data_IF_592761970414
#
_entry.id   IF_592761970414
#
_cell.length_a   1.000
_cell.length_b   1.000
_cell.length_c   1.000
_cell.angle_alpha   90.00
_cell.angle_beta   90.00
_cell.angle_gamma   90.00
#
_symmetry.space_group_name_H-M   'P 1'
#
loop_
_entity.id
_entity.type
_entity.pdbx_description
1 polymer ?
#
# COMPACT_ATOMS: atom_id res chain seq x y z
N UNK A 1 -10.64 11.71 0.27
CA UNK A 1 -11.18 10.18 -0.10
C UNK A 1 -12.31 11.00 -0.77
N UNK A 2 -12.98 10.25 -1.51
CA UNK A 2 -13.99 10.31 -2.30
C UNK A 2 -14.97 8.76 -2.53
N UNK A 3 -16.26 9.29 -2.04
CA UNK A 3 -17.28 8.67 -1.79
C UNK A 3 -17.61 7.47 -0.92
N UNK A 4 -16.99 8.11 0.18
CA UNK A 4 -17.09 7.16 1.50
C UNK A 4 -17.81 7.94 2.55
N UNK A 5 -18.16 9.27 2.70
CA UNK A 5 -18.39 10.21 3.84
C UNK A 5 -19.58 9.66 4.29
N UNK A 6 -20.35 9.30 4.09
CA UNK A 6 -21.59 8.04 4.76
C UNK A 6 -21.14 7.20 5.34
N UNK A 7 -19.83 6.49 4.89
CA UNK A 7 -19.31 5.07 5.76
C UNK A 7 -18.82 5.93 6.80
N UNK A 8 -17.97 6.92 6.68
CA UNK A 8 -17.27 7.49 7.69
C UNK A 8 -18.30 7.77 8.52
N UNK A 9 -19.00 8.76 8.62
CA UNK A 9 -19.98 9.66 8.99
C UNK A 9 -20.57 8.16 10.28
N UNK A 10 -21.07 7.43 9.54
CA UNK A 10 -21.92 5.84 10.41
C UNK A 10 -21.12 5.09 11.33
N UNK A 11 -19.76 5.50 11.58
CA UNK A 11 -18.24 4.89 11.76
C UNK A 11 -18.37 5.97 13.06
N UNK A 12 -18.05 7.12 13.14
CA UNK A 12 -17.39 8.08 14.15
C UNK A 12 -19.18 7.97 14.99
N UNK A 13 -20.52 8.33 14.00
CA UNK A 13 -21.63 7.90 14.92
C UNK A 13 -21.80 6.36 15.79
N UNK A 14 -21.34 5.48 15.22
CA UNK A 14 -21.29 3.68 16.10
C UNK A 14 -20.46 3.88 17.11
N UNK A 15 -19.11 4.52 16.96
CA UNK A 15 -17.77 4.49 17.93
C UNK A 15 -18.68 5.44 19.34
N UNK A 16 -18.99 6.55 18.51
CA UNK A 16 -19.02 7.56 19.53
C UNK A 16 -20.38 7.49 20.08
N UNK A 17 -21.38 6.91 19.99
CA UNK A 17 -22.92 6.66 20.57
C UNK A 17 -22.82 5.31 21.36
N UNK A 18 -23.84 5.10 22.34
CA UNK A 18 -24.63 3.83 22.87
C UNK A 18 -23.10 3.03 24.02
N UNK A 19 -23.05 2.80 25.22
CA UNK A 19 -22.35 2.51 26.02
C UNK A 19 -23.09 1.05 26.28
N UNK A 20 -22.14 -0.54 25.87
CA UNK A 20 -21.90 -1.60 26.34
C UNK A 20 -21.75 -1.68 27.63
N UNK A 21 -21.62 -2.81 28.01
CA UNK A 21 -20.62 -3.53 29.10
C UNK A 21 -19.17 -4.22 28.20
N UNK A 22 -19.18 -4.83 27.48
CA UNK A 22 -17.89 -4.89 26.65
C UNK A 22 -17.45 -3.69 25.72
N UNK A 23 -15.79 -3.52 25.05
CA UNK A 23 -15.85 -2.70 23.98
C UNK A 23 -16.51 -3.13 23.17
N UNK A 24 -16.91 -2.04 21.69
CA UNK A 24 -17.63 -2.46 20.48
C UNK A 24 -16.45 -2.88 19.68
N UNK A 25 -16.64 -3.83 18.98
CA UNK A 25 -15.78 -4.18 17.75
C UNK A 25 -16.52 -4.17 16.46
N UNK A 26 -16.17 -3.35 15.56
CA UNK A 26 -16.40 -3.01 14.46
C UNK A 26 -15.44 -3.51 13.29
N UNK A 27 -15.68 -4.55 12.57
CA UNK A 27 -15.07 -4.86 11.67
C UNK A 27 -15.18 -3.97 10.32
N UNK A 28 -14.46 -3.90 9.36
CA UNK A 28 -14.69 -2.78 7.98
C UNK A 28 -13.98 -4.10 7.32
N UNK A 29 -14.68 -4.87 6.35
CA UNK A 29 -14.49 -5.99 5.91
C UNK A 29 -14.92 -5.46 4.12
N UNK A 30 -13.79 -6.14 2.91
CA UNK A 30 -13.62 -6.48 1.80
C UNK A 30 -12.45 -6.12 0.94
N UNK A 31 -12.31 -7.21 -0.11
CA UNK A 31 -11.64 -7.48 -0.76
C UNK A 31 -10.15 -6.24 -0.56
N UNK A 32 -9.27 -6.54 -1.13
CA UNK A 32 -7.73 -5.75 -1.27
C UNK A 32 -7.72 -5.01 -1.96
N UNK A 33 -7.57 -4.11 -1.88
CA UNK A 33 -7.22 -2.58 -2.87
C UNK A 33 -8.81 -1.77 -2.33
N UNK A 34 -9.52 -2.30 -2.39
CA UNK A 34 -11.21 -1.87 -1.94
C UNK A 34 -10.78 -0.16 -0.86
N UNK A 35 -9.67 -0.03 -0.07
CA UNK A 35 -9.49 1.31 0.62
C UNK A 35 -9.99 1.17 2.39
N UNK A 36 -10.17 -0.13 2.59
CA UNK A 36 -10.64 -0.29 4.09
C UNK A 36 -9.51 0.50 5.29
N UNK A 37 -8.38 0.29 4.58
CA UNK A 37 -7.22 0.92 5.18
C UNK A 37 -7.57 2.47 5.51
N UNK A 38 -7.79 3.04 4.18
CA UNK A 38 -7.79 4.09 3.86
C UNK A 38 -9.12 5.19 4.62
N UNK A 39 -10.11 4.10 5.14
CA UNK A 39 -11.30 4.09 5.41
C UNK A 39 -11.34 4.42 7.31
N UNK A 40 -10.41 3.38 7.83
CA UNK A 40 -10.13 3.21 9.30
C UNK A 40 -9.12 4.45 9.39
N UNK A 41 -8.53 4.76 9.15
CA UNK A 41 -7.35 5.98 9.02
C UNK A 41 -8.10 7.17 8.94
N UNK A 42 -9.11 7.55 8.00
CA UNK A 42 -9.72 8.72 7.89
C UNK A 42 -10.56 8.97 9.30
N UNK A 43 -11.45 7.52 9.94
CA UNK A 43 -11.98 7.71 10.69
C UNK A 43 -10.93 7.87 12.09
N UNK A 44 -9.72 7.21 12.57
CA UNK A 44 -8.76 7.46 13.27
C UNK A 44 -8.09 8.77 13.40
N UNK A 45 -8.41 9.67 12.46
CA UNK A 45 -8.07 10.77 12.09
C UNK A 45 -8.87 12.11 12.58
N UNK A 46 -10.38 11.70 12.35
CA UNK A 46 -11.10 12.55 12.98
C UNK A 46 -10.98 13.24 13.78
N UNK A 47 -11.60 14.52 13.59
CA UNK A 47 -11.39 15.70 15.09
C UNK A 47 -12.78 15.09 16.07
N UNK A 48 -13.71 14.75 16.10
CA UNK A 48 -14.71 14.18 17.00
C UNK A 48 -13.73 12.87 17.64
N UNK A 49 -13.39 12.16 17.01
CA UNK A 49 -13.19 10.79 17.37
C UNK A 49 -11.45 11.16 18.15
N UNK A 50 -11.13 11.96 18.06
CA UNK A 50 -9.52 12.23 18.50
C UNK A 50 -9.93 12.85 20.06
N UNK A 51 -11.41 13.78 19.71
CA UNK A 51 -11.74 14.49 21.07
C UNK A 51 -12.54 13.05 21.92
N UNK A 52 -12.99 12.56 21.39
CA UNK A 52 -13.73 11.38 22.14
C UNK A 52 -13.18 10.44 23.29
N UNK A 53 -11.72 9.95 22.29
CA UNK A 53 -11.24 9.37 23.14
C UNK A 53 -9.89 9.62 23.85
N UNK A 54 -9.50 9.14 25.21
CA UNK A 54 -8.77 9.32 25.43
C UNK A 54 -7.31 8.62 25.62
N UNK A 55 -7.24 7.68 24.75
CA UNK A 55 -6.59 7.08 24.08
C UNK A 55 -6.83 6.52 22.57
N UNK A 56 -6.18 6.97 21.05
CA UNK A 56 -5.85 5.95 20.11
C UNK A 56 -5.03 5.04 19.77
N UNK A 57 -4.82 4.56 19.39
CA UNK A 57 -4.05 3.40 19.20
C UNK A 57 -4.15 2.50 17.93
N UNK A 58 -2.93 2.70 16.83
CA UNK A 58 -3.11 1.86 15.52
C UNK A 58 -1.99 1.14 15.57
N UNK A 59 -2.37 -0.31 15.09
CA UNK A 59 -1.36 -1.71 14.49
C UNK A 59 -1.65 -1.99 13.34
N UNK A 60 -0.89 -2.45 12.20
CA UNK A 60 -1.31 -2.98 11.32
C UNK A 60 -0.70 -5.07 11.99
N UNK A 61 -1.55 -5.16 10.93
CA UNK A 61 -1.41 -6.83 11.26
C UNK A 61 -0.24 -7.36 10.61
N UNK A 62 0.80 -8.09 10.53
CA UNK A 62 1.29 -8.83 9.77
C UNK A 62 0.96 -10.27 9.54
N UNK A 63 1.11 -10.80 8.29
CA UNK A 63 0.47 -12.80 8.09
C UNK A 63 1.02 -13.54 8.95
N UNK A 64 2.41 -12.89 9.47
CA UNK A 64 3.03 -13.68 10.58
C UNK A 64 3.04 -13.78 11.90
N UNK A 65 1.46 -12.73 12.47
CA UNK A 65 0.85 -12.49 13.31
C UNK A 65 1.47 -12.41 14.78
N UNK A 66 3.06 -11.78 14.74
CA UNK A 66 3.61 -11.55 15.73
C UNK A 66 3.01 -10.62 16.63
N UNK A 67 2.89 -11.32 18.06
CA UNK A 67 1.70 -10.41 19.13
C UNK A 67 2.78 -9.57 19.44
N UNK A 68 3.86 -9.72 19.84
CA UNK A 68 5.08 -8.80 20.45
C UNK A 68 5.12 -7.42 19.21
N UNK A 69 5.25 -7.97 17.90
CA UNK A 69 5.58 -6.59 16.94
C UNK A 69 4.16 -5.35 17.07
N UNK A 70 2.94 -6.10 17.49
CA UNK A 70 1.82 -5.66 17.52
C UNK A 70 1.56 -4.72 18.76
N UNK A 71 1.85 -5.45 19.71
CA UNK A 71 1.91 -5.13 20.94
C UNK A 71 2.68 -3.66 21.22
N UNK A 72 3.94 -3.68 20.58
CA UNK A 72 4.90 -2.35 20.36
C UNK A 72 4.12 -1.40 19.66
N UNK A 73 3.83 -1.69 18.66
CA UNK A 73 3.53 -1.05 17.32
C UNK A 73 1.75 -0.02 18.14
N UNK A 74 1.19 -0.41 19.13
CA UNK A 74 0.05 -0.07 19.83
C UNK A 74 0.74 1.07 21.10
N UNK A 75 1.56 0.22 21.85
CA UNK A 75 2.00 0.95 22.87
C UNK A 75 2.98 2.36 22.33
N UNK A 76 3.30 2.14 20.89
CA UNK A 76 4.00 3.22 20.51
C UNK A 76 3.00 4.59 19.81
N UNK A 77 2.17 3.93 20.10
CA UNK A 77 0.80 4.94 19.54
C UNK A 77 0.38 5.54 21.08
N UNK A 78 0.47 4.80 22.03
CA UNK A 78 0.29 5.24 23.16
C UNK A 78 1.51 6.45 23.51
N UNK A 79 0.98 7.24 24.98
CA UNK A 79 1.80 8.38 25.24
C UNK A 79 2.88 7.66 26.28
N UNK A 80 3.35 6.70 25.91
CA UNK A 80 4.24 5.78 26.61
C UNK A 80 5.62 5.62 26.82
N UNK A 81 6.10 6.70 27.51
CA UNK A 81 7.59 6.61 26.86
C UNK A 81 8.84 5.50 27.26
N UNK A 82 9.55 5.13 26.54
CA UNK A 82 10.35 3.89 25.99
C UNK A 82 10.35 2.71 26.72
N UNK A 83 9.80 1.86 25.31
CA UNK A 83 9.34 0.42 25.26
C UNK A 83 10.35 0.01 25.14
N UNK A 84 11.16 -0.79 26.26
CA UNK A 84 11.71 -1.48 26.36
C UNK A 84 12.03 -2.62 26.97
N UNK A 85 11.02 -3.85 26.43
CA UNK A 85 11.14 -5.62 26.86
C UNK A 85 10.59 -6.19 25.53
N UNK A 86 11.33 -7.21 26.11
CA UNK A 86 11.44 -8.49 25.29
C UNK A 86 10.13 -9.19 25.49
N UNK A 87 9.46 -9.70 26.60
CA UNK A 87 8.00 -10.46 27.02
C UNK A 87 6.95 -10.05 26.14
N UNK A 88 6.45 -10.51 25.63
CA UNK A 88 4.78 -9.89 25.42
C UNK A 88 3.87 -10.23 26.83
N UNK A 89 4.18 -10.78 27.61
CA UNK A 89 3.32 -10.10 29.04
C UNK A 89 3.69 -9.51 29.41
N UNK A 90 4.71 -8.86 29.53
CA UNK A 90 4.95 -7.12 30.52
C UNK A 90 4.87 -6.61 29.37
N UNK A 91 4.74 -6.64 28.25
CA UNK A 91 3.92 -5.89 26.89
C UNK A 91 2.76 -5.26 26.93
N UNK A 92 1.92 -6.40 27.16
CA UNK A 92 0.65 -6.90 27.40
C UNK A 92 0.12 -6.32 28.76
N UNK A 93 0.91 -6.42 29.31
CA UNK A 93 0.60 -5.70 31.12
C UNK A 93 0.86 -4.19 30.73
N UNK A 94 1.92 -3.54 30.19
CA UNK A 94 1.92 -1.97 30.08
C UNK A 94 1.31 -1.65 29.05
N UNK A 95 0.28 -2.21 28.03
CA UNK A 95 -0.62 -1.79 27.13
C UNK A 95 -1.88 -1.97 28.32
N UNK A 96 -2.09 -2.95 28.61
CA UNK A 96 -3.44 -3.05 29.48
C UNK A 96 -3.67 -2.02 30.69
N UNK A 97 -2.41 -1.48 31.39
CA UNK A 97 -2.20 -0.44 32.54
C UNK A 97 -2.34 1.39 31.69
N UNK A 98 -1.82 0.90 30.09
CA UNK A 98 -2.30 2.07 29.71
C UNK A 98 -3.57 2.34 29.26
N UNK A 99 -4.16 1.72 28.84
CA UNK A 99 -5.58 1.98 28.77
C UNK A 99 -6.40 1.75 29.84
N UNK A 100 -6.27 1.16 30.91
CA UNK A 100 -7.42 0.98 32.34
C UNK A 100 -7.60 1.99 32.33
N UNK A 101 -9.19 2.22 32.87
CA UNK A 101 -10.31 3.60 33.41
C UNK A 101 -9.88 4.74 32.22
N UNK A 102 -9.80 4.05 30.75
CA UNK A 102 -9.83 5.23 29.85
C UNK A 102 -10.73 4.75 28.95
N UNK A 103 -11.51 5.99 28.22
CA UNK A 103 -12.00 5.39 26.70
C UNK A 103 -10.71 5.22 25.73
N UNK A 104 -10.80 4.36 25.27
CA UNK A 104 -9.87 4.11 24.13
C UNK A 104 -10.45 3.18 22.89
N UNK A 105 -9.71 4.15 21.31
CA UNK A 105 -9.71 3.65 20.16
C UNK A 105 -8.66 2.69 19.40
N UNK A 106 -8.72 1.27 19.30
CA UNK A 106 -8.19 0.61 18.82
C UNK A 106 -8.24 0.47 17.65
N UNK A 107 -7.20 0.43 16.50
CA UNK A 107 -7.39 0.24 15.45
C UNK A 107 -6.85 -1.20 14.97
N UNK A 108 -7.08 -2.30 14.65
CA UNK A 108 -6.40 -3.34 14.17
C UNK A 108 -6.46 -3.34 12.43
N UNK A 109 -5.31 -2.99 11.82
CA UNK A 109 -5.52 -3.08 10.58
C UNK A 109 -4.88 -4.63 9.47
N UNK A 110 -5.54 -5.08 8.67
CA UNK A 110 -5.29 -5.94 8.21
C UNK A 110 -5.29 -7.16 8.72
N UNK A 111 -6.34 -7.90 9.42
CA UNK A 111 -6.49 -9.47 10.29
C UNK A 111 -6.46 -10.82 9.08
N UNK A 112 -5.85 -11.36 9.00
CA UNK A 112 -6.21 -12.45 8.33
C UNK A 112 -6.74 -13.55 8.96
N UNK A 113 -6.69 -13.77 10.11
CA UNK A 113 -6.96 -14.66 10.80
C UNK A 113 -7.97 -14.43 12.05
N UNK A 114 -8.34 -15.25 12.72
CA UNK A 114 -8.54 -15.68 14.13
C UNK A 114 -7.98 -15.58 14.85
N UNK A 115 -6.92 -16.25 15.04
CA UNK A 115 -6.01 -16.22 16.11
C UNK A 115 -5.30 -15.72 16.57
N UNK A 116 -4.87 -14.28 15.44
CA UNK A 116 -4.34 -13.59 15.81
C UNK A 116 -5.18 -12.40 16.43
N UNK A 117 -6.96 -12.08 15.85
CA UNK A 117 -7.59 -11.39 16.93
C UNK A 117 -7.32 -11.79 18.17
N UNK A 118 -7.90 -13.49 18.78
CA UNK A 118 -7.67 -13.93 19.96
C UNK A 118 -6.64 -13.90 20.72
N UNK A 119 -5.42 -13.65 20.17
CA UNK A 119 -4.34 -13.31 21.01
C UNK A 119 -4.33 -11.92 21.55
N UNK A 120 -4.37 -11.13 20.43
CA UNK A 120 -4.47 -9.33 20.49
C UNK A 120 -5.72 -9.20 21.68
N UNK A 121 -6.61 -9.58 21.28
CA UNK A 121 -7.99 -9.60 22.55
C UNK A 121 -7.92 -9.23 23.98
N UNK A 122 -7.17 -10.24 24.24
CA UNK A 122 -6.34 -10.42 25.71
C UNK A 122 -5.81 -9.58 25.94
N UNK A 123 -4.87 -8.83 25.22
CA UNK A 123 -4.27 -7.90 25.91
C UNK A 123 -4.93 -6.38 26.58
N UNK A 124 -6.35 -6.57 26.16
CA UNK A 124 -7.03 -5.32 26.27
C UNK A 124 -7.53 -5.01 27.50
N UNK A 125 -8.43 -4.15 28.31
CA UNK A 125 -8.95 -4.30 29.67
C UNK A 125 -10.32 -4.69 29.37
N UNK A 126 -10.73 -5.67 30.70
CA UNK A 126 -12.45 -6.27 30.36
C UNK A 126 -13.07 -5.14 30.66
N UNK A 127 -12.93 -4.12 31.17
CA UNK A 127 -13.84 -2.52 32.00
C UNK A 127 -14.07 -1.69 30.70
N UNK A 128 -14.89 -1.70 30.33
CA UNK A 128 -15.47 -1.09 29.33
C UNK A 128 -15.67 0.40 29.90
N UNK A 129 -15.79 1.46 29.26
CA UNK A 129 -15.92 2.80 29.74
C UNK A 129 -16.25 3.86 28.29
N UNK A 130 -16.73 2.93 27.49
CA UNK A 130 -17.31 3.45 25.66
C UNK A 130 -15.99 3.01 24.89
N UNK A 131 -15.26 2.45 25.13
CA UNK A 131 -14.06 1.82 24.41
C UNK A 131 -14.35 0.77 23.20
N UNK A 132 -13.65 1.82 22.06
CA UNK A 132 -14.03 0.93 20.87
C UNK A 132 -12.83 0.31 19.98
N UNK A 133 -13.09 -0.79 19.13
CA UNK A 133 -11.95 -1.46 18.31
C UNK A 133 -12.43 -1.85 17.00
N UNK A 134 -11.69 -0.94 16.14
CA UNK A 134 -11.84 -1.13 14.72
C UNK A 134 -11.08 -2.04 13.86
N UNK A 135 -11.41 -2.65 13.96
CA UNK A 135 -10.85 -3.66 12.60
C UNK A 135 -10.82 -3.99 11.15
N UNK A 136 -9.57 -4.18 10.46
CA UNK A 136 -9.94 -4.19 8.73
C UNK A 136 -9.29 -5.60 8.54
N UNK A 137 -10.47 -6.36 7.77
CA UNK A 137 -10.25 -7.37 7.22
C UNK A 137 -10.48 -8.05 5.57
N UNK A 138 -10.02 -8.77 5.07
CA UNK A 138 -10.19 -9.07 3.95
C UNK A 138 -11.15 -10.22 4.00
N UNK A 139 -11.21 -10.88 5.11
CA UNK A 139 -12.13 -11.73 5.34
C UNK A 139 -13.30 -11.88 6.20
N UNK A 140 -14.08 -12.40 5.19
CA UNK A 140 -15.90 -12.19 6.01
C UNK A 140 -15.62 -13.15 7.39
N UNK A 141 -15.18 -14.03 7.62
CA UNK A 141 -15.58 -15.11 8.65
C UNK A 141 -14.54 -14.48 9.83
N UNK A 142 -13.51 -14.09 10.28
CA UNK A 142 -12.69 -12.99 10.88
C UNK A 142 -13.76 -11.97 11.38
N UNK A 143 -14.12 -11.48 10.00
CA UNK A 143 -14.98 -9.94 10.90
C UNK A 143 -16.48 -10.92 11.28
N UNK A 144 -17.01 -11.99 11.13
CA UNK A 144 -17.98 -12.02 11.89
C UNK A 144 -17.47 -12.70 12.85
N UNK A 145 -16.47 -13.63 13.57
CA UNK A 145 -15.85 -13.96 14.64
C UNK A 145 -15.57 -12.93 15.59
N UNK A 146 -14.95 -12.02 14.90
CA UNK A 146 -14.05 -10.76 15.76
C UNK A 146 -15.66 -9.58 15.97
N UNK A 147 -16.70 -9.56 15.10
CA UNK A 147 -17.68 -8.49 15.13
C UNK A 147 -18.52 -8.70 16.44
N UNK A 148 -19.29 -7.48 17.38
CA UNK A 148 -20.08 -7.52 17.75
C UNK A 148 -21.67 -7.69 17.42
N UNK A 149 -21.84 -7.57 16.33
CA UNK A 149 -23.54 -7.57 15.41
C UNK A 149 -22.83 -6.88 14.26
N UNK A 150 -22.51 -5.92 13.43
CA UNK A 150 -21.98 -5.11 12.92
C UNK A 150 -20.43 -5.37 12.30
N UNK A 151 -20.50 -5.70 11.44
CA UNK A 151 -19.98 -5.63 9.87
C UNK A 151 -19.93 -4.39 9.69
N UNK A 152 -18.99 -3.29 8.64
CA UNK A 152 -19.20 -2.91 7.58
C UNK A 152 -18.54 -3.43 6.55
N UNK A 153 -19.68 -3.76 5.45
CA UNK A 153 -18.96 -4.57 4.48
C UNK A 153 -18.53 -2.96 3.18
N UNK A 154 -17.27 -3.12 2.48
CA UNK A 154 -16.57 -1.71 1.46
C UNK A 154 -17.62 -2.63 0.41
N UNK A 155 -18.03 -1.52 -0.80
CA UNK A 155 -18.86 -1.45 -1.47
C UNK A 155 -17.24 -0.87 -2.93
N UNK A 156 -18.00 -1.38 -4.22
CA UNK A 156 -17.03 -0.89 -5.06
C UNK A 156 -17.77 0.98 -5.13
N UNK A 157 -16.69 1.71 -6.15
CA UNK A 157 -17.05 2.81 -6.20
C UNK A 157 -18.01 2.97 -7.55
N UNK A 158 -19.46 3.87 -7.26
CA UNK A 158 -19.99 4.02 -8.50
C UNK A 158 -19.17 4.77 -9.48
N UNK A 159 -19.41 5.03 -10.46
CA UNK A 159 -19.05 5.40 -11.81
C UNK A 159 -18.37 7.12 -11.94
N UNK A 160 -19.40 8.00 -10.87
CA UNK A 160 -18.80 9.15 -10.53
C UNK A 160 -18.30 9.33 -9.51
N UNK A 161 -18.15 8.74 -8.39
CA UNK A 161 -16.86 8.14 -7.72
C UNK A 161 -15.59 7.89 -8.26
N UNK A 162 -15.58 6.78 -8.84
CA UNK A 162 -14.36 6.69 -9.62
C UNK A 162 -13.82 7.32 -11.04
N UNK A 163 -14.91 8.26 -11.44
CA UNK A 163 -14.47 9.21 -12.33
C UNK A 163 -14.00 10.25 -11.73
N UNK A 164 -14.36 10.50 -10.58
CA UNK A 164 -13.74 12.00 -9.64
C UNK A 164 -12.52 11.15 -8.89
N UNK A 165 -12.22 10.05 -8.21
CA UNK A 165 -10.84 9.39 -7.81
C UNK A 165 -9.76 9.88 -8.98
N UNK A 166 -10.22 9.06 -10.47
CA UNK A 166 -9.46 9.23 -11.73
C UNK A 166 -8.76 10.47 -11.91
N UNK A 167 -9.93 11.59 -11.96
CA UNK A 167 -9.30 13.04 -12.08
C UNK A 167 -8.61 13.23 -11.12
N UNK A 168 -8.58 13.38 -9.78
CA UNK A 168 -7.65 13.73 -8.44
C UNK A 168 -6.75 13.16 -9.12
N UNK A 169 -6.10 12.16 -9.25
CA UNK A 169 -4.91 11.56 -9.74
C UNK A 169 -4.48 11.83 -10.78
N UNK A 170 -4.90 11.47 -12.04
CA UNK A 170 -4.04 11.77 -13.30
C UNK A 170 -3.97 13.21 -13.94
N UNK A 171 -5.06 14.18 -13.38
CA UNK A 171 -5.51 15.87 -13.76
C UNK A 171 -4.91 16.36 -12.32
N UNK A 172 -4.62 16.28 -11.10
CA UNK A 172 -4.63 16.78 -9.74
C UNK A 172 -6.70 17.90 -9.61
N UNK A 173 -7.36 17.03 -9.95
CA UNK A 173 -8.28 17.35 -10.08
C UNK A 173 -8.77 18.52 -10.81
N UNK A 174 -7.80 19.17 -12.15
CA UNK A 174 -8.61 19.92 -13.34
C UNK A 174 -9.10 19.07 -14.53
N UNK A 175 -10.63 19.41 -14.75
CA UNK A 175 -11.33 18.93 -15.86
C UNK A 175 -10.18 17.85 -16.79
N UNK A 176 -10.76 17.12 -17.08
CA UNK A 176 -10.59 16.07 -18.03
C UNK A 176 -10.39 17.12 -19.54
N UNK A 177 -9.28 17.06 -20.49
CA UNK A 177 -9.56 17.00 -21.90
C UNK A 177 -10.38 16.49 -22.38
N UNK A 178 -11.47 17.63 -23.19
CA UNK A 178 -12.79 16.93 -24.11
C UNK A 178 -12.40 15.74 -24.91
N UNK A 179 -10.98 15.94 -25.86
CA UNK A 179 -10.41 14.85 -26.59
C UNK A 179 -9.77 13.37 -25.49
N UNK A 180 -10.34 13.76 -24.56
CA UNK A 180 -9.90 12.32 -23.69
C UNK A 180 -10.92 12.24 -22.19
N UNK A 181 -11.94 12.79 -22.37
CA UNK A 181 -13.29 12.46 -21.37
C UNK A 181 -13.42 11.00 -22.26
N UNK A 182 -13.75 10.70 -23.11
CA UNK A 182 -14.40 9.58 -23.71
C UNK A 182 -13.79 8.48 -23.22
N UNK A 183 -12.08 8.47 -23.82
CA UNK A 183 -11.74 7.07 -22.96
C UNK A 183 -11.35 7.14 -21.94
N UNK A 184 -11.00 8.02 -20.98
CA UNK A 184 -11.24 8.45 -19.99
C UNK A 184 -11.97 7.76 -19.46
N UNK A 185 -13.36 7.75 -19.20
CA UNK A 185 -14.50 7.46 -18.96
C UNK A 185 -14.48 5.90 -19.58
N UNK A 186 -13.91 5.51 -20.57
CA UNK A 186 -14.20 3.98 -20.78
C UNK A 186 -12.82 3.12 -20.08
N UNK A 187 -11.85 3.85 -19.50
CA UNK A 187 -11.00 2.85 -18.68
C UNK A 187 -11.43 2.91 -17.04
N UNK A 188 -12.34 3.99 -17.05
CA UNK A 188 -12.64 4.00 -15.70
C UNK A 188 -13.67 2.71 -15.62
N UNK A 189 -14.50 2.98 -16.28
CA UNK A 189 -15.60 1.37 -16.33
C UNK A 189 -15.10 0.33 -16.61
N UNK A 190 -13.36 0.10 -16.57
CA UNK A 190 -12.73 -1.08 -17.22
C UNK A 190 -11.76 -0.96 -15.52
N UNK A 191 -12.15 -0.50 -14.87
CA UNK A 191 -11.51 -0.62 -13.55
C UNK A 191 -12.58 -1.29 -12.27
N UNK A 192 -13.88 -1.47 -13.23
CA UNK A 192 -14.74 -1.56 -11.99
C UNK A 192 -14.79 -1.67 -11.01
N UNK A 193 -14.80 0.40 -10.62
CA UNK A 193 -15.15 0.34 -9.21
C UNK A 193 -13.85 -0.09 -8.18
N UNK A 194 -13.18 -0.35 -8.45
CA UNK A 194 -11.79 -0.87 -7.41
C UNK A 194 -11.14 0.22 -7.50
N UNK A 195 -10.77 1.06 -6.25
CA UNK A 195 -9.94 2.40 -5.86
C UNK A 195 -8.39 2.23 -6.64
N UNK A 196 -7.95 1.09 -5.90
CA UNK A 196 -6.42 1.48 -6.56
C UNK A 196 -6.31 0.60 -7.56
N UNK A 197 -7.51 0.20 -8.61
CA UNK A 197 -6.79 0.18 -9.57
C UNK A 197 -7.22 1.34 -10.61
N UNK A 198 -8.10 2.17 -10.27
CA UNK A 198 -8.23 3.35 -10.71
C UNK A 198 -7.36 4.39 -10.86
N UNK A 199 -7.11 4.54 -9.28
CA UNK A 199 -5.44 5.52 -8.61
C UNK A 199 -4.17 4.85 -9.58
N UNK A 200 -3.74 3.65 -9.90
CA UNK A 200 -3.12 3.31 -10.76
C UNK A 200 -3.06 3.24 -12.21
N UNK A 201 -4.19 3.20 -12.62
CA UNK A 201 -4.05 3.42 -14.05
C UNK A 201 -4.01 4.93 -14.06
N UNK A 202 -5.14 5.86 -13.41
CA UNK A 202 -4.70 7.22 -13.49
C UNK A 202 -3.18 7.67 -12.92
N UNK A 203 -2.57 6.77 -12.37
CA UNK A 203 -1.37 7.72 -12.14
C UNK A 203 -0.23 7.32 -13.52
N UNK A 204 -0.53 6.05 -14.26
CA UNK A 204 -0.04 5.65 -15.05
C UNK A 204 -0.12 6.83 -16.36
N UNK A 205 -1.04 7.33 -16.49
CA UNK A 205 -1.58 8.10 -17.60
C UNK A 205 -1.34 9.58 -16.95
N UNK A 206 -0.99 10.14 -15.81
CA UNK A 206 -0.66 11.64 -15.14
C UNK A 206 0.48 12.27 -16.09
N UNK A 207 1.43 11.38 -16.62
CA UNK A 207 2.06 12.03 -17.72
C UNK A 207 2.55 12.31 -19.09
N UNK A 208 1.05 11.25 -19.60
CA UNK A 208 0.54 11.28 -20.34
C UNK A 208 -0.82 12.00 -21.25
N UNK A 209 -0.42 12.84 -22.50
CA UNK A 209 -1.18 13.61 -23.06
C UNK A 209 -1.59 13.48 -24.35
N UNK A 210 -1.01 12.44 -24.79
CA UNK A 210 -1.52 12.17 -26.15
C UNK A 210 -2.49 10.99 -25.91
N UNK A 211 -3.19 10.62 -27.27
CA UNK A 211 -4.39 10.20 -26.95
C UNK A 211 -4.58 8.56 -27.56
N UNK A 212 -3.08 8.28 -28.00
CA UNK A 212 -2.68 6.94 -28.57
C UNK A 212 -2.00 6.17 -27.38
N UNK A 213 -1.63 6.94 -26.72
CA UNK A 213 -0.93 6.94 -24.89
C UNK A 213 -2.38 6.11 -24.16
N UNK A 214 -3.44 6.71 -24.41
CA UNK A 214 -4.54 6.26 -23.28
C UNK A 214 -5.38 5.49 -24.16
N UNK A 215 -5.28 4.92 -25.40
CA UNK A 215 -5.79 4.05 -26.44
C UNK A 215 -4.80 2.60 -25.64
N UNK A 216 -3.80 2.60 -26.03
CA UNK A 216 -2.73 2.04 -25.28
C UNK A 216 -3.25 1.08 -24.12
N UNK A 217 -2.82 2.09 -23.23
CA UNK A 217 -3.25 2.03 -21.58
C UNK A 217 -4.69 1.31 -21.75
N UNK A 218 -5.72 1.45 -21.99
CA UNK A 218 -7.07 1.23 -22.30
C UNK A 218 -6.78 -0.59 -22.64
N UNK A 219 -6.30 -1.12 -24.01
CA UNK A 219 -6.00 -2.05 -24.35
C UNK A 219 -5.57 -3.05 -23.32
N UNK A 220 -4.94 -2.47 -22.55
CA UNK A 220 -3.82 -3.02 -21.22
C UNK A 220 -4.66 -3.31 -20.53
N UNK A 221 -5.48 -2.40 -19.75
CA UNK A 221 -6.71 -2.58 -18.81
C UNK A 221 -7.52 -3.63 -19.01
N UNK A 222 -8.22 -3.58 -19.91
CA UNK A 222 -9.08 -4.94 -20.40
C UNK A 222 -8.51 -6.20 -20.64
N UNK A 223 -7.27 -6.14 -20.58
CA UNK A 223 -6.40 -7.19 -20.90
C UNK A 223 -5.95 -8.00 -19.58
N UNK A 224 -5.74 -7.39 -18.62
CA UNK A 224 -4.82 -7.49 -17.42
C UNK A 224 -5.97 -7.65 -16.01
N UNK A 225 -7.12 -6.47 -15.95
CA UNK A 225 -8.27 -6.48 -15.19
C UNK A 225 -9.11 -7.92 -15.69
N UNK A 226 -8.97 -9.35 -14.96
CA UNK A 226 -9.93 -10.55 -15.14
C UNK A 226 -11.68 -9.72 -14.52
N UNK A 227 -12.26 -10.43 -15.15
CA UNK A 227 -13.56 -10.37 -14.87
C UNK A 227 -14.19 -10.96 -13.47
N UNK A 228 -13.23 -12.13 -12.83
CA UNK A 228 -13.18 -12.24 -11.56
C UNK A 228 -12.74 -11.23 -10.77
N UNK A 229 -13.72 -11.41 -9.40
CA UNK A 229 -13.27 -10.34 -8.05
C UNK A 229 -11.86 -11.14 -7.54
N UNK A 230 -12.30 -12.80 -7.52
CA UNK A 230 -11.61 -13.28 -6.73
C UNK A 230 -9.93 -13.53 -7.44
N UNK A 231 -9.67 -12.88 -8.43
CA UNK A 231 -8.03 -13.34 -9.26
C UNK A 231 -7.58 -12.41 -9.10
N UNK A 232 -8.58 -11.72 -8.94
CA UNK A 232 -8.01 -9.52 -9.02
C UNK A 232 -7.23 -9.35 -7.30
N UNK A 233 -6.96 -10.08 -6.89
CA UNK A 233 -6.18 -9.62 -5.45
C UNK A 233 -5.58 -11.30 -4.30
N UNK A 234 -5.05 -11.69 -5.34
CA UNK A 234 -4.69 -13.34 -4.61
C UNK A 234 -2.64 -12.77 -4.36
N UNK A 235 -2.62 -11.88 -4.69
CA UNK A 235 -1.02 -11.77 -4.54
C UNK A 235 -0.98 -9.95 -4.18
N UNK A 236 0.07 -9.54 -2.84
CA UNK A 236 0.85 -8.36 -2.35
C UNK A 236 2.02 -8.87 -2.30
N UNK A 237 2.75 -8.61 -3.06
CA UNK A 237 4.49 -8.86 -3.02
C UNK A 237 4.67 -7.93 -1.91
N UNK A 238 5.16 -8.59 -0.88
CA UNK A 238 6.22 -8.46 0.37
C UNK A 238 6.71 -7.15 0.60
N UNK A 239 6.31 -6.70 1.60
CA UNK A 239 6.96 -5.16 2.23
C UNK A 239 8.12 -5.12 1.77
N UNK A 240 8.94 -4.59 0.70
CA UNK A 240 10.67 -3.43 -0.01
C UNK A 240 11.45 -2.88 0.85
N UNK A 241 12.09 -3.38 1.72
CA UNK A 241 12.96 -2.83 2.31
C UNK A 241 13.49 -1.35 1.30
N UNK A 242 13.03 -0.22 1.85
CA UNK A 242 13.75 0.80 0.58
C UNK A 242 15.36 0.95 0.49
N UNK A 243 16.17 1.26 1.74
CA UNK A 243 17.24 1.12 1.84
C UNK A 243 18.09 -0.17 1.29
N UNK A 244 17.32 -1.53 1.02
CA UNK A 244 17.54 -2.68 -0.29
C UNK A 244 17.32 -2.27 -1.49
N UNK A 245 16.73 -1.29 -2.06
CA UNK A 245 15.97 -0.96 -3.21
C UNK A 245 17.06 -0.01 -3.70
N UNK A 246 17.79 1.04 -2.71
CA UNK A 246 18.69 2.52 -3.45
C UNK A 246 19.88 1.55 -3.30
N UNK A 247 20.41 0.45 -2.59
CA UNK A 247 21.56 -0.14 -2.83
C UNK A 247 21.47 -0.88 -4.45
N UNK A 248 20.69 -1.50 -4.24
CA UNK A 248 20.54 -2.29 -5.94
C UNK A 248 20.46 -1.02 -7.01
N UNK A 249 19.72 0.39 -6.96
CA UNK A 249 19.56 1.25 -8.18
C UNK A 249 20.80 1.64 -8.39
N UNK A 250 22.02 2.05 -6.89
CA UNK A 250 23.02 2.51 -7.07
C UNK A 250 24.36 1.26 -7.76
N UNK A 251 23.83 -0.08 -7.60
CA UNK A 251 24.77 -1.13 -8.13
C UNK A 251 24.58 -0.71 -9.69
N UNK A 252 23.32 -1.28 -10.12
CA UNK A 252 22.72 -1.41 -11.03
C UNK A 252 23.24 -0.20 -12.24
N UNK A 253 23.55 0.90 -11.89
CA UNK A 253 24.31 2.18 -12.18
C UNK A 253 22.74 3.19 -13.08
N UNK A 254 21.68 2.75 -12.31
CA UNK A 254 20.12 3.45 -13.25
C UNK A 254 20.22 5.05 -12.09
N UNK A 255 20.72 5.20 -11.53
CA UNK A 255 21.15 6.88 -10.57
C UNK A 255 21.78 7.79 -11.40
N UNK A 256 21.62 8.55 -12.21
CA UNK A 256 22.02 10.12 -12.66
C UNK A 256 23.66 9.51 -11.71
N UNK A 257 24.71 9.92 -12.31
CA UNK A 257 26.29 10.10 -11.02
C UNK A 257 26.14 11.82 -10.95
N UNK A 258 25.21 11.99 -10.23
CA UNK A 258 25.77 12.89 -9.21
C UNK A 258 26.26 12.60 -7.89
N UNK A 259 26.77 14.11 -7.28
CA UNK A 259 27.42 13.74 -6.24
C UNK A 259 26.46 13.22 -5.01
N UNK A 260 24.89 13.17 -5.09
CA UNK A 260 24.34 12.54 -3.78
C UNK A 260 23.55 11.89 -4.40
N UNK A 261 23.68 10.34 -4.43
CA UNK A 261 23.38 9.03 -5.01
C UNK A 261 22.05 8.90 -4.14
N UNK A 262 21.87 8.73 -2.97
CA UNK A 262 20.82 8.68 -2.39
C UNK A 262 20.03 9.72 -2.41
N UNK A 263 20.08 10.83 -2.19
CA UNK A 263 19.00 12.09 -2.62
C UNK A 263 18.66 11.85 -3.93
N UNK A 264 19.10 11.26 -4.82
CA UNK A 264 18.51 10.90 -6.56
C UNK A 264 17.96 9.61 -6.10
N UNK A 265 18.53 8.61 -5.02
CA UNK A 265 17.42 7.22 -5.54
C UNK A 265 15.99 7.93 -4.61
N UNK A 266 15.84 8.66 -3.66
CA UNK A 266 14.68 9.47 -2.93
C UNK A 266 13.63 9.91 -3.75
N UNK A 267 14.41 11.18 -5.02
CA UNK A 267 13.53 11.63 -5.62
C UNK A 267 12.75 10.44 -6.54
N UNK A 268 13.95 9.37 -7.27
CA UNK A 268 12.79 8.55 -7.67
C UNK A 268 11.65 7.73 -7.05
N UNK A 269 12.05 7.54 -5.87
CA UNK A 269 11.23 6.22 -5.19
C UNK A 269 9.84 6.97 -4.90
N UNK A 270 10.29 8.74 -4.79
CA UNK A 270 9.07 9.67 -4.02
C UNK A 270 8.42 9.85 -5.93
N UNK A 271 8.64 10.06 -7.26
CA UNK A 271 8.18 10.05 -8.30
C UNK A 271 7.25 8.90 -8.40
N UNK A 272 7.63 7.64 -7.83
CA UNK A 272 6.93 6.46 -8.14
C UNK A 272 6.02 5.92 -7.07
N UNK A 273 6.02 6.83 -5.94
CA UNK A 273 4.89 7.08 -5.43
C UNK A 273 3.69 8.41 -5.65
N UNK A 274 4.37 9.36 -6.39
CA UNK A 274 3.64 10.22 -6.55
C UNK A 274 2.87 9.72 -8.03
N UNK A 275 3.35 9.20 -8.68
CA UNK A 275 2.68 8.18 -9.74
C UNK A 275 1.74 6.88 -9.38
N UNK A 276 1.70 6.50 -8.02
CA UNK A 276 1.11 5.69 -7.23
C UNK A 276 1.82 4.10 -8.09
N UNK A 277 2.96 3.69 -7.92
CA UNK A 277 2.76 2.45 -8.72
C UNK A 277 3.92 2.05 -7.89
N UNK A 278 4.34 2.69 -6.58
CA UNK A 278 4.69 1.93 -5.21
C UNK A 278 3.67 2.73 -3.94
N UNK A 279 3.29 1.80 -3.46
CA UNK A 279 2.48 2.23 -2.48
C UNK A 279 3.99 2.16 -0.84
N UNK A 280 3.68 3.57 -0.38
CA UNK A 280 4.47 3.45 1.04
C UNK A 280 3.87 2.63 2.21
N UNK A 281 4.73 1.77 2.68
CA UNK A 281 4.56 0.54 3.82
C UNK A 281 4.54 1.34 5.03
N UNK A 282 6.16 2.04 5.03
CA UNK A 282 6.66 2.23 6.67
C UNK A 282 7.26 3.81 6.59
N UNK A 283 7.06 4.53 6.85
CA UNK A 283 8.19 6.12 7.13
C UNK A 283 8.74 5.62 8.62
N UNK A 284 10.08 7.03 8.59
CA UNK A 284 10.62 6.83 9.54
C UNK A 284 9.59 7.78 10.67
N UNK A 285 10.11 7.87 11.70
CA UNK A 285 9.46 7.71 13.47
C UNK A 285 8.98 9.72 12.91
N UNK A 286 9.63 10.77 12.10
CA UNK A 286 9.71 11.86 11.79
C UNK A 286 9.01 12.53 10.67
N UNK A 287 8.30 11.04 10.28
CA UNK A 287 7.29 10.88 9.01
C UNK A 287 8.30 11.40 7.58
N UNK A 288 9.24 11.84 7.38
CA UNK A 288 10.10 12.40 6.77
C UNK A 288 11.04 11.19 5.42
N UNK A 289 11.10 10.26 5.72
CA UNK A 289 12.36 9.07 4.82
C UNK A 289 10.95 7.71 4.85
N UNK A 290 10.90 7.35 3.43
CA UNK A 290 10.14 6.07 3.45
C UNK A 290 10.93 4.85 3.53
N UNK A 291 10.29 4.33 4.92
CA UNK A 291 11.56 3.15 5.57
C UNK A 291 11.04 1.83 4.57
N UNK A 292 9.92 1.55 4.26
CA UNK A 292 9.50 0.24 3.08
C UNK A 292 8.57 0.90 2.52
N UNK A 293 8.36 0.09 1.14
CA UNK A 293 7.36 -0.02 -0.01
C UNK A 293 6.91 -1.08 -0.74
N UNK A 294 5.67 -1.31 -1.17
CA UNK A 294 5.15 -2.33 -1.44
C UNK A 294 4.53 -2.15 -3.34
N UNK A 295 5.06 -3.24 -4.07
CA UNK A 295 3.95 -2.85 -5.37
C UNK A 295 2.99 -3.92 -5.27
N UNK A 296 2.32 -3.39 -5.84
CA UNK A 296 1.02 -4.17 -6.31
C UNK A 296 1.00 -5.21 -7.53
N UNK A 297 0.50 -6.49 -7.42
CA UNK A 297 0.35 -7.59 -8.57
C UNK A 297 0.09 -6.87 -9.64
N UNK A 298 -0.66 -5.72 -10.09
CA UNK A 298 -1.09 -5.40 -11.48
C UNK A 298 -0.38 -4.24 -11.72
N UNK A 299 0.38 -3.63 -11.15
CA UNK A 299 1.78 -2.72 -11.29
C UNK A 299 2.79 -4.15 -11.76
N UNK A 300 2.90 -4.91 -11.51
CA UNK A 300 4.02 -5.81 -11.49
C UNK A 300 3.38 -6.55 -12.76
N UNK A 301 2.41 -7.15 -13.42
CA UNK A 301 2.18 -7.52 -14.53
C UNK A 301 2.36 -6.55 -15.09
N UNK A 302 1.85 -5.49 -15.83
CA UNK A 302 2.02 -4.24 -16.11
C UNK A 302 3.65 -3.96 -16.33
N UNK A 303 4.53 -3.61 -15.32
CA UNK A 303 6.06 -3.80 -15.71
C UNK A 303 6.57 -4.67 -16.50
N UNK A 304 5.66 -6.09 -16.42
CA UNK A 304 6.48 -7.46 -17.00
C UNK A 304 6.03 -7.22 -18.41
N UNK A 305 4.96 -6.64 -18.69
CA UNK A 305 4.41 -6.44 -20.29
C UNK A 305 5.54 -5.53 -21.48
N UNK A 306 5.58 -4.16 -20.23
CA UNK A 306 6.47 -2.91 -20.93
C UNK A 306 7.73 -3.61 -21.00
N UNK A 307 8.32 -4.39 -20.20
CA UNK A 307 9.57 -4.90 -20.39
C UNK A 307 9.33 -5.48 -21.47
N UNK A 308 9.09 -6.78 -22.04
CA UNK A 308 8.68 -7.85 -23.53
C UNK A 308 8.11 -6.59 -24.32
N UNK A 309 7.83 -5.68 -24.37
CA UNK A 309 6.98 -4.65 -25.60
C UNK A 309 9.09 -3.95 -25.89
N UNK A 310 9.21 -3.69 -25.16
CA UNK A 310 10.71 -2.35 -25.26
C UNK A 310 11.96 -3.83 -25.88
N UNK A 311 11.85 -4.86 -25.62
CA UNK A 311 12.68 -6.09 -25.88
C UNK A 311 14.07 -5.58 -24.66
N UNK A 312 13.63 -5.82 -23.59
CA UNK A 312 14.30 -4.83 -22.54
C UNK A 312 15.23 -6.30 -21.75
N UNK A 313 16.10 -6.22 -21.85
CA UNK A 313 17.25 -7.51 -21.39
C UNK A 313 17.41 -7.53 -19.87
N UNK A 314 16.76 -8.33 -19.13
CA UNK A 314 17.54 -8.41 -17.63
C UNK A 314 18.26 -9.38 -17.75
N UNK A 315 19.31 -8.87 -16.49
CA UNK A 315 20.77 -9.47 -15.73
C UNK A 315 20.01 -10.74 -15.70
N UNK A 316 20.67 -12.16 -15.80
CA UNK A 316 20.42 -13.63 -14.89
C UNK A 316 21.44 -13.33 -13.81
N UNK A 317 20.65 -13.32 -12.64
CA UNK A 317 21.24 -13.91 -11.09
C UNK A 317 22.19 -13.18 -10.71
N UNK A 318 21.98 -12.08 -9.94
CA UNK A 318 23.46 -11.95 -9.35
C UNK A 318 22.96 -13.32 -8.17
N UNK A 319 24.15 -14.10 -8.21
CA UNK A 319 24.17 -15.60 -7.05
C UNK A 319 25.15 -14.97 -6.01
N UNK A 320 24.55 -14.34 -4.71
CA UNK A 320 24.79 -13.70 -3.35
C UNK A 320 25.24 -14.76 -3.28
N UNK A 321 26.59 -15.38 -2.94
CA UNK A 321 27.53 -16.17 -2.09
C UNK A 321 27.59 -15.57 -1.08
N UNK A 322 27.00 -14.90 -0.02
CA UNK A 322 27.46 -14.58 1.35
C UNK A 322 28.94 -15.41 1.91
N UNK A 323 29.80 -14.69 2.16
CA UNK A 323 30.75 -15.33 2.93
C UNK A 323 31.32 -13.94 3.47
N UNK A 324 31.53 -13.86 4.80
CA UNK A 324 31.69 -13.38 5.75
C UNK A 324 32.86 -12.58 5.64
N UNK A 325 32.74 -10.99 4.68
CA UNK A 325 34.22 -10.75 5.15
C UNK A 325 34.35 -9.18 3.36
N UNK A 326 34.21 -8.11 4.37
CA UNK A 326 34.09 -7.14 2.75
C UNK A 326 35.17 -7.25 2.15
N UNK A 327 34.93 -7.17 0.72
CA UNK A 327 35.58 -6.75 -0.21
C UNK A 327 34.89 -6.43 -2.37
N UNK A 328 35.12 -5.91 -1.86
CA UNK A 328 34.84 -5.38 -3.81
C UNK A 328 34.20 -6.99 -4.45
N UNK A 329 32.89 -6.30 -5.39
CA UNK A 329 32.50 -6.79 -6.75
C UNK A 329 33.59 -6.44 -7.82
N UNK A 330 34.35 -7.69 -8.38
CA UNK A 330 35.02 -7.91 -9.54
C UNK A 330 34.60 -7.63 -10.63
N UNK A 331 34.17 -7.13 -11.49
CA UNK A 331 33.52 -6.88 -13.08
C UNK A 331 33.95 -8.07 -13.69
N UNK A 332 34.18 -9.30 -12.66
CA UNK A 332 34.84 -10.05 -14.28
C UNK A 332 34.21 -11.42 -14.97
N UNK A 333 33.10 -11.43 -13.51
CA UNK A 333 32.24 -12.99 -14.08
C UNK A 333 30.99 -12.35 -14.57
N UNK A 334 30.46 -11.29 -15.19
CA UNK A 334 29.03 -10.94 -15.39
C UNK A 334 28.68 -12.36 -16.75
N UNK A 335 28.27 -12.81 -16.63
CA UNK A 335 27.59 -13.77 -17.75
C UNK A 335 27.03 -13.36 -18.62
N UNK A 336 27.23 -13.07 -19.92
CA UNK A 336 25.92 -12.51 -21.28
C UNK A 336 24.17 -12.47 -21.03
N UNK A 337 24.16 -11.32 -21.25
CA UNK A 337 22.55 -10.59 -21.18
C UNK A 337 21.35 -12.34 -22.02
N UNK A 338 20.81 -12.71 -21.66
CA UNK A 338 19.72 -13.47 -21.70
C UNK A 338 18.45 -13.13 -22.37
N UNK A 339 17.87 -13.00 -23.76
CA UNK A 339 16.72 -12.61 -24.19
C UNK A 339 15.57 -13.03 -23.30
N UNK A 340 14.38 -12.17 -22.86
CA UNK A 340 13.66 -12.64 -22.06
C UNK A 340 12.33 -13.73 -23.37
N UNK A 341 11.96 -14.80 -23.09
CA UNK A 341 11.50 -15.62 -23.79
C UNK A 341 10.28 -16.47 -22.86
N UNK A 342 9.46 -16.57 -22.89
CA UNK A 342 7.78 -16.40 -22.20
C UNK A 342 7.80 -17.71 -21.22
N UNK A 343 8.63 -18.57 -21.26
CA UNK A 343 8.16 -19.68 -20.33
C UNK A 343 9.65 -20.26 -19.42
N UNK A 344 10.34 -19.35 -18.75
CA UNK A 344 10.80 -19.21 -17.51
C UNK A 344 11.18 -17.70 -17.08
N UNK A 345 10.12 -17.80 -16.18
CA UNK A 345 10.90 -16.76 -15.09
C UNK A 345 10.49 -17.08 -14.10
N UNK A 346 10.99 -17.87 -13.51
CA UNK A 346 10.97 -18.59 -12.10
C UNK A 346 10.36 -16.94 -10.62
N UNK A 347 9.38 -17.09 -10.40
CA UNK A 347 9.29 -15.82 -9.03
C UNK A 347 10.23 -15.74 -8.32
N UNK A 348 11.05 -14.84 -8.43
CA UNK A 348 12.43 -14.60 -7.46
C UNK A 348 11.93 -13.07 -7.16
N UNK A 349 12.18 -12.94 -5.52
CA UNK A 349 11.61 -11.42 -5.50
C UNK A 349 12.47 -10.48 -6.06
N UNK A 350 13.42 -10.89 -6.18
CA UNK A 350 15.27 -10.17 -7.01
C UNK A 350 14.57 -9.72 -8.38
N UNK A 351 13.67 -10.45 -9.15
CA UNK A 351 13.02 -10.06 -10.71
C UNK A 351 12.24 -8.82 -10.37
N UNK A 352 11.61 -8.69 -9.34
CA UNK A 352 10.71 -7.69 -8.97
C UNK A 352 11.13 -5.89 -8.81
N UNK A 353 12.34 -6.37 -8.39
CA UNK A 353 13.47 -5.26 -8.00
C UNK A 353 13.69 -4.76 -9.52
N UNK A 354 13.95 -6.07 -10.20
CA UNK A 354 14.55 -5.21 -11.52
C UNK A 354 13.14 -5.17 -12.63
N UNK A 355 12.04 -5.38 -12.46
CA UNK A 355 10.97 -4.72 -13.02
C UNK A 355 10.45 -3.65 -12.90
N UNK A 356 10.62 -3.48 -12.04
CA UNK A 356 10.07 -1.73 -11.54
C UNK A 356 11.65 -0.66 -12.06
N UNK A 357 12.59 -1.40 -12.30
CA UNK A 357 14.14 -0.65 -13.23
C UNK A 357 14.09 -0.45 -14.36
N UNK A 358 13.35 -0.52 -15.22
CA UNK A 358 13.35 -0.27 -16.38
C UNK A 358 12.10 0.62 -17.32
N UNK A 359 12.41 0.70 -18.43
CA UNK A 359 12.66 2.28 -18.46
C UNK A 359 11.09 3.19 -18.26
N UNK A 360 10.00 2.59 -17.96
CA UNK A 360 8.94 3.56 -17.66
C UNK A 360 9.33 4.76 -17.32
N UNK A 361 10.41 4.72 -16.62
CA UNK A 361 11.63 6.16 -15.60
C UNK A 361 12.09 7.08 -17.07
N UNK A 362 12.67 6.34 -18.28
CA UNK A 362 13.51 6.96 -18.61
C UNK A 362 13.05 7.44 -19.97
N UNK A 363 11.83 6.59 -20.61
CA UNK A 363 11.16 7.45 -21.68
C UNK A 363 10.09 8.47 -21.16
N UNK A 364 9.64 8.71 -19.93
CA UNK A 364 8.53 9.84 -19.39
C UNK A 364 9.86 10.98 -18.85
N UNK A 365 11.04 11.36 -19.28
CA UNK A 365 12.00 12.47 -18.91
C UNK A 365 12.30 12.61 -20.94
N UNK A 366 12.44 11.98 -21.37
CA UNK A 366 12.60 12.04 -22.87
C UNK A 366 11.89 13.28 -23.87
N UNK A 367 10.43 13.33 -23.32
CA UNK A 367 9.21 13.98 -23.94
C UNK A 367 9.76 15.26 -23.34
N UNK A 368 10.21 15.82 -22.31
CA UNK A 368 10.34 17.00 -22.14
C UNK A 368 11.50 18.03 -22.99
N UNK A 369 12.39 16.82 -23.73
CA UNK A 369 13.92 18.03 -23.85
C UNK A 369 13.13 17.38 -25.52
N UNK A 370 12.31 17.89 -25.95
CA UNK A 370 12.03 18.31 -27.78
C UNK A 370 12.78 19.77 -27.89
N UNK A 371 13.79 20.05 -27.78
CA UNK A 371 14.62 21.29 -28.54
C UNK A 371 15.25 20.86 -29.39
N UNK A 372 14.70 20.67 -30.10
CA UNK A 372 15.30 20.79 -31.87
C UNK A 372 16.89 21.26 -32.13
N UNK A 373 17.35 20.65 -33.12
CA UNK A 373 18.38 21.33 -34.10
C UNK A 373 19.39 22.09 -33.52
N UNK A 374 20.77 21.76 -32.98
CA UNK A 374 22.29 21.83 -33.60
C UNK A 374 22.87 21.03 -32.88
#
# INVERSE_FOLDING_TARGET
>A
MVGRDDQRERLVEHLTTGYSGEPKVIPIVGMGGIGKTTLANEVYSDTCIRSHFDVCAWATISQQHNVKEILLSLLRSTKVDKVFSESEAELANMLQKSLKGKRYLIVLDDIWKTEAWDAVRQCFPRENKGSGILLTTPNTEVARYAGTKNSLPMRFMDQDESLNLFRSVAFSSEELPSELETIGKQIVDECHGLPLTIVMVAGLLKSKRAIEDWESVSKDVKSFVTNDPDERCSRVLGDIPVKRLVISWMAEGFLKLENDLEGEAEKCLQELVDRCLVLVCKKSLDGTKIRSCKVHDLIYDLCLREIQRENIFIMNDIVLEFNSGWKYLSMRKMQPFKRVTGDEIDYCPNGLYRALLTPVHLQLRDHDNNDLLK
#
